data_IF_989722103699
#
_entry.id   IF_989722103699
#
_cell.length_a   1.000
_cell.length_b   1.000
_cell.length_c   1.000
_cell.angle_alpha   90.00
_cell.angle_beta   90.00
_cell.angle_gamma   90.00
#
_symmetry.space_group_name_H-M   'P 1'
#
loop_
_entity.id
_entity.type
_entity.pdbx_description
1 polymer ?
#
# COMPACT_ATOMS: atom_id res chain seq x y z
N UNK A 1 21.70 -7.25 -5.52
CA UNK A 1 20.71 -7.07 -6.42
C UNK A 1 20.15 -5.63 -5.86
N UNK A 2 20.34 -5.14 -6.94
CA UNK A 2 20.06 -3.23 -7.19
C UNK A 2 18.29 -3.47 -6.91
N UNK A 3 17.58 -3.03 -6.28
CA UNK A 3 16.06 -3.37 -6.34
C UNK A 3 15.72 -2.34 -7.22
N UNK A 4 14.47 -2.07 -8.26
CA UNK A 4 14.37 -0.68 -8.71
C UNK A 4 12.27 -1.11 -8.42
N UNK A 5 12.16 0.23 -7.88
CA UNK A 5 10.67 0.24 -7.60
C UNK A 5 9.87 1.56 -7.83
N UNK A 6 8.73 0.86 -8.66
CA UNK A 6 7.73 1.94 -9.18
C UNK A 6 6.48 2.59 -8.59
N UNK A 7 6.42 3.19 -8.13
CA UNK A 7 4.80 3.95 -7.86
C UNK A 7 3.78 4.40 -8.94
N UNK A 8 2.83 3.72 -8.78
CA UNK A 8 1.49 3.55 -9.67
C UNK A 8 0.66 4.85 -9.60
N UNK A 9 0.55 5.68 -9.62
CA UNK A 9 -0.61 6.65 -9.52
C UNK A 9 0.40 7.85 -8.78
N UNK A 10 0.31 9.04 -8.97
CA UNK A 10 0.74 9.84 -8.61
C UNK A 10 -0.16 11.32 -7.84
N UNK A 11 -1.16 10.96 -7.27
CA UNK A 11 -1.87 11.71 -6.86
C UNK A 11 -1.14 12.06 -5.23
N UNK A 12 -2.33 12.24 -3.87
CA UNK A 12 -1.84 13.09 -2.73
C UNK A 12 -0.84 11.37 -2.20
N UNK A 13 -1.56 10.66 -2.10
CA UNK A 13 -1.07 9.63 -1.44
C UNK A 13 0.61 8.85 -2.05
N UNK A 14 0.47 8.81 -3.36
CA UNK A 14 1.35 8.66 -4.45
C UNK A 14 2.35 9.13 -4.16
N UNK A 15 2.51 10.67 -3.71
CA UNK A 15 3.55 11.66 -3.03
C UNK A 15 4.43 11.73 -2.66
N UNK A 16 3.58 10.41 -1.43
CA UNK A 16 3.55 10.31 0.17
C UNK A 16 5.06 8.76 -0.18
N UNK A 17 4.61 8.49 -1.21
CA UNK A 17 4.99 6.94 -1.36
C UNK A 17 6.49 7.34 -2.31
N UNK A 18 6.10 8.26 -3.07
CA UNK A 18 7.29 8.71 -4.00
C UNK A 18 8.91 9.47 -2.94
N UNK A 19 8.09 10.44 -2.01
CA UNK A 19 8.84 10.90 -1.39
C UNK A 19 9.91 9.66 -0.32
N UNK A 20 9.26 9.00 0.10
CA UNK A 20 9.52 7.73 1.07
C UNK A 20 10.73 7.12 0.61
N UNK A 21 10.21 6.36 -1.23
CA UNK A 21 10.97 5.89 -1.67
C UNK A 21 12.59 6.75 -2.41
N UNK A 22 12.70 7.72 -2.68
CA UNK A 22 13.42 8.69 -3.20
C UNK A 22 14.43 8.88 -1.97
N UNK A 23 14.10 8.76 0.15
CA UNK A 23 14.76 8.59 1.15
C UNK A 23 15.44 7.64 0.42
N UNK A 24 14.75 6.44 0.60
CA UNK A 24 15.33 4.80 0.31
C UNK A 24 16.53 4.51 -1.04
N UNK A 25 15.97 5.84 -2.16
CA UNK A 25 17.27 5.48 -3.13
C UNK A 25 18.45 5.94 -2.92
N UNK A 26 18.25 7.49 -2.14
CA UNK A 26 19.33 8.44 -1.61
C UNK A 26 20.12 7.97 -0.55
N UNK A 27 19.88 7.20 0.44
CA UNK A 27 20.60 5.97 1.42
C UNK A 27 20.59 4.61 0.87
N UNK A 28 20.60 4.26 -0.66
CA UNK A 28 21.43 3.00 -1.27
C UNK A 28 20.67 2.00 -1.05
N UNK A 29 19.65 1.82 -0.01
CA UNK A 29 18.32 0.82 0.07
C UNK A 29 17.40 0.19 -1.42
N UNK A 30 16.90 1.49 -2.33
CA UNK A 30 17.04 0.71 -3.55
C UNK A 30 17.93 1.11 -4.53
N UNK A 31 18.18 0.63 -5.75
CA UNK A 31 18.75 1.77 -6.92
C UNK A 31 18.48 2.12 -7.35
N UNK A 32 17.02 2.65 -7.82
CA UNK A 32 16.20 3.21 -8.83
C UNK A 32 14.74 3.56 -8.57
N UNK A 33 14.09 4.49 -8.81
CA UNK A 33 12.92 5.25 -9.21
C UNK A 33 11.98 5.36 -10.01
N UNK A 34 11.28 4.84 -10.13
CA UNK A 34 10.05 5.39 -11.45
C UNK A 34 8.69 5.73 -10.87
N UNK A 35 8.26 6.61 -11.32
CA UNK A 35 6.74 7.02 -11.23
C UNK A 35 5.94 6.60 -12.29
N UNK A 36 4.46 6.31 -12.73
CA UNK A 36 3.77 5.64 -13.53
C UNK A 36 3.00 6.40 -12.73
N UNK A 37 2.21 7.16 -14.30
CA UNK A 37 0.30 7.62 -14.24
C UNK A 37 0.12 8.10 -15.20
N UNK A 38 -1.57 7.67 -15.76
CA UNK A 38 -1.75 7.92 -16.90
C UNK A 38 -1.86 9.40 -17.62
N UNK A 39 -1.84 10.67 -16.54
CA UNK A 39 -1.72 11.87 -16.84
C UNK A 39 -0.01 11.95 -16.87
N UNK A 40 0.31 11.97 -18.49
CA UNK A 40 1.78 12.49 -18.54
C UNK A 40 2.43 13.86 -17.53
N UNK A 41 1.52 14.92 -17.54
CA UNK A 41 1.90 16.47 -16.63
C UNK A 41 2.29 16.04 -15.76
N UNK A 42 1.31 15.21 -14.74
CA UNK A 42 1.38 15.05 -13.36
C UNK A 42 2.80 13.90 -13.34
N UNK A 43 2.92 12.45 -13.89
CA UNK A 43 4.20 11.68 -14.00
C UNK A 43 5.52 12.49 -14.19
N UNK A 44 4.80 13.29 -15.14
CA UNK A 44 6.28 14.09 -15.28
C UNK A 44 7.15 15.30 -14.29
N UNK A 45 5.92 15.47 -13.65
CA UNK A 45 5.85 17.02 -12.90
C UNK A 45 6.52 15.45 -11.54
N UNK A 46 6.03 15.25 -11.37
CA UNK A 46 6.28 14.60 -9.78
C UNK A 46 8.06 13.84 -10.22
N UNK A 47 8.40 13.66 -11.45
CA UNK A 47 9.66 12.72 -11.65
C UNK A 47 10.44 13.96 -11.49
N UNK A 48 10.50 14.98 -12.00
CA UNK A 48 11.36 16.38 -12.14
C UNK A 48 11.62 16.79 -10.47
N UNK A 49 10.74 16.43 -10.20
CA UNK A 49 10.58 17.18 -8.56
C UNK A 49 11.80 15.90 -7.44
N UNK A 50 11.51 14.76 -8.05
CA UNK A 50 12.28 13.96 -7.17
C UNK A 50 13.30 13.34 -7.78
N UNK A 51 13.62 13.94 -8.51
CA UNK A 51 14.62 13.21 -9.76
C UNK A 51 14.59 11.43 -10.12
N UNK A 52 13.63 11.45 -10.72
CA UNK A 52 13.50 10.05 -10.78
C UNK A 52 12.58 9.74 -12.72
N UNK A 53 12.92 8.58 -12.88
CA UNK A 53 12.43 8.25 -14.35
C UNK A 53 10.97 8.15 -13.93
N UNK A 54 10.13 8.14 -15.39
CA UNK A 54 8.61 8.10 -15.69
C UNK A 54 8.25 7.71 -16.68
N UNK A 55 7.04 7.16 -16.38
CA UNK A 55 6.24 6.47 -17.77
C UNK A 55 4.59 6.43 -17.63
N UNK A 56 3.80 5.98 -18.58
CA UNK A 56 2.00 6.26 -18.56
C UNK A 56 1.36 5.16 -18.72
N UNK A 57 2.41 3.95 -18.46
CA UNK A 57 2.03 2.74 -19.00
C UNK A 57 2.61 1.83 -18.14
N UNK A 58 1.61 1.28 -16.94
CA UNK A 58 1.98 0.30 -15.99
C UNK A 58 2.75 -1.10 -16.75
N UNK A 59 2.22 -1.51 -17.57
CA UNK A 59 2.47 -2.91 -18.52
C UNK A 59 4.25 -2.46 -18.96
N UNK A 60 4.93 -1.49 -18.73
CA UNK A 60 6.27 -1.11 -19.47
C UNK A 60 7.18 -1.31 -18.08
N UNK A 61 6.21 -1.34 -17.12
CA UNK A 61 7.09 -1.42 -15.86
C UNK A 61 8.52 -2.13 -15.70
N UNK A 62 7.98 -3.34 -16.53
CA UNK A 62 8.69 -4.95 -16.10
C UNK A 62 9.72 -4.69 -17.46
N UNK A 63 9.98 -4.20 -18.37
CA UNK A 63 10.61 -3.94 -19.48
C UNK A 63 11.91 -2.99 -19.25
N UNK A 64 10.71 -2.06 -18.22
CA UNK A 64 11.93 -1.12 -17.46
C UNK A 64 12.97 -0.93 -16.45
N UNK A 65 12.68 -2.81 -15.78
CA UNK A 65 13.57 -3.06 -14.79
C UNK A 65 13.04 -3.51 -13.73
N UNK A 66 11.77 -2.73 -13.42
CA UNK A 66 11.28 -3.18 -12.04
C UNK A 66 11.01 -4.30 -11.56
N UNK A 67 11.17 -4.20 -10.40
CA UNK A 67 11.24 -5.82 -9.22
C UNK A 67 9.99 -5.46 -8.58
N UNK A 68 9.44 -3.87 -7.93
CA UNK A 68 8.49 -4.23 -6.91
C UNK A 68 7.68 -2.63 -7.10
N UNK A 69 6.70 -2.68 -6.91
CA UNK A 69 5.54 -1.91 -7.18
C UNK A 69 4.63 -1.28 -5.76
N UNK A 70 4.29 0.11 -5.78
CA UNK A 70 3.36 0.57 -4.83
C UNK A 70 2.45 1.33 -5.50
N UNK A 71 0.88 0.28 -5.64
CA UNK A 71 -0.44 0.87 -6.44
C UNK A 71 -1.21 2.06 -5.04
N UNK A 72 -0.71 3.14 -5.85
CA UNK A 72 -1.52 4.70 -5.08
C UNK A 72 -2.71 5.11 -5.85
N UNK A 73 -3.27 4.51 -6.79
CA UNK A 73 -4.31 5.06 -7.63
C UNK A 73 -5.39 4.66 -7.00
N UNK A 74 -6.96 5.57 -7.59
CA UNK A 74 -7.96 4.85 -7.39
C UNK A 74 -8.47 3.81 -6.97
N UNK A 75 -9.18 3.36 -6.08
CA UNK A 75 -9.77 2.20 -4.99
C UNK A 75 -10.21 1.09 -6.25
N UNK A 76 -11.19 1.38 -7.11
CA UNK A 76 -11.24 0.73 -8.42
C UNK A 76 -10.10 -0.21 -9.51
N UNK A 77 -9.16 0.48 -9.01
CA UNK A 77 -7.88 0.17 -10.36
C UNK A 77 -6.57 -0.80 -9.07
N UNK A 78 -7.20 -0.96 -8.13
CA UNK A 78 -6.16 -1.68 -7.13
C UNK A 78 -5.90 -3.17 -7.50
N UNK A 79 -7.22 -3.79 -7.48
CA UNK A 79 -7.04 -5.01 -8.05
C UNK A 79 -6.64 -5.26 -9.28
N UNK A 80 -7.45 -4.82 -10.33
CA UNK A 80 -6.57 -5.51 -11.90
C UNK A 80 -5.18 -4.98 -12.04
N UNK A 81 -4.65 -3.83 -11.52
CA UNK A 81 -3.54 -3.31 -11.40
C UNK A 81 -2.41 -4.31 -11.02
N UNK A 82 -2.53 -4.72 -9.42
CA UNK A 82 -2.13 -6.08 -8.32
C UNK A 82 -1.92 -7.22 -9.45
N UNK A 83 -3.49 -7.76 -9.87
CA UNK A 83 -3.05 -8.93 -10.57
C UNK A 83 -2.12 -8.92 -12.23
N UNK A 84 -1.90 -7.59 -12.67
CA UNK A 84 -1.64 -7.37 -14.12
C UNK A 84 0.14 -7.33 -13.49
N UNK A 85 0.59 -6.67 -12.59
CA UNK A 85 1.64 -6.46 -12.35
C UNK A 85 2.40 -7.70 -11.75
N UNK A 86 1.77 -8.33 -10.92
CA UNK A 86 2.18 -9.90 -10.69
C UNK A 86 2.15 -11.05 -11.86
N UNK A 87 1.44 -10.54 -12.74
CA UNK A 87 1.45 -11.92 -13.68
C UNK A 87 2.76 -11.20 -14.65
N UNK A 88 3.58 -10.21 -14.44
CA UNK A 88 4.65 -9.80 -14.75
C UNK A 88 5.61 -10.10 -14.25
N UNK A 89 5.00 -10.25 -12.97
CA UNK A 89 6.60 -11.10 -11.96
C UNK A 89 7.17 -9.88 -11.31
N UNK A 90 5.76 -9.09 -10.72
CA UNK A 90 6.14 -7.60 -9.79
C UNK A 90 5.73 -7.64 -8.67
N UNK A 91 6.46 -7.48 -7.82
CA UNK A 91 6.10 -7.82 -6.17
C UNK A 91 5.38 -6.25 -5.70
N UNK A 92 4.23 -6.53 -5.18
CA UNK A 92 3.39 -5.79 -5.42
C UNK A 92 2.80 -5.21 -4.05
N UNK A 93 2.72 -3.76 -3.64
CA UNK A 93 2.35 -3.15 -1.93
C UNK A 93 1.03 -2.28 -2.43
N UNK A 94 -0.20 -2.72 -2.46
CA UNK A 94 -1.59 -2.13 -2.87
C UNK A 94 -2.28 -1.02 -1.56
N UNK A 95 -1.97 0.52 -1.58
CA UNK A 95 -3.21 0.69 -1.13
C UNK A 95 -3.97 0.59 -0.52
N UNK A 96 -4.95 0.79 0.61
CA UNK A 96 -6.10 0.32 1.25
C UNK A 96 -7.13 1.19 0.83
N UNK A 97 -8.57 0.11 0.91
CA UNK A 97 -8.59 -0.96 0.75
C UNK A 97 -7.90 -1.92 -0.51
N UNK A 98 -7.90 -3.29 -0.05
CA UNK A 98 -6.96 -4.07 -1.77
C UNK A 98 -8.03 -3.74 -2.71
N UNK A 99 -9.11 -3.86 -2.46
CA UNK A 99 -10.08 -4.33 -3.73
C UNK A 99 -11.28 -3.46 -2.95
N UNK A 100 -12.56 -3.37 -3.78
CA UNK A 100 -13.85 -3.06 -4.01
C UNK A 100 -14.73 -4.35 -3.09
N UNK A 101 -14.39 -5.66 -3.41
CA UNK A 101 -15.00 -6.16 -3.24
C UNK A 101 -14.21 -7.23 -2.33
N UNK A 102 -14.77 -8.52 -1.78
CA UNK A 102 -14.32 -9.89 -1.00
C UNK A 102 -13.97 -10.20 -2.55
N UNK A 103 -14.64 -10.29 -3.03
CA UNK A 103 -14.22 -11.44 -4.34
C UNK A 103 -13.00 -11.04 -5.28
N UNK A 104 -13.26 -9.81 -5.34
CA UNK A 104 -11.83 -9.20 -6.23
C UNK A 104 -10.44 -9.02 -5.00
N UNK A 105 -11.37 -8.83 -3.78
CA UNK A 105 -9.73 -9.10 -2.79
C UNK A 105 -9.36 -10.64 -2.96
N UNK A 106 -9.86 -11.64 -2.88
CA UNK A 106 -9.45 -13.01 -3.18
C UNK A 106 -8.99 -13.13 -5.06
N UNK A 107 -9.25 -12.84 -5.91
CA UNK A 107 -8.86 -12.61 -7.18
C UNK A 107 -7.64 -12.14 -7.14
N UNK A 108 -6.92 -11.31 -6.43
CA UNK A 108 -5.74 -10.26 -5.97
C UNK A 108 -4.86 -11.59 -4.71
N UNK A 109 -5.93 -12.12 -4.27
CA UNK A 109 -4.83 -13.18 -3.38
C UNK A 109 -4.41 -14.11 -4.04
N UNK A 110 -5.14 -15.04 -4.76
CA UNK A 110 -4.85 -16.38 -5.60
C UNK A 110 -3.86 -16.07 -6.51
N UNK A 111 -4.24 -14.88 -7.37
CA UNK A 111 -2.86 -14.13 -8.05
C UNK A 111 -1.10 -14.32 -7.40
N UNK A 112 -1.09 -13.97 -6.37
CA UNK A 112 -0.17 -13.56 -5.58
C UNK A 112 0.61 -15.14 -5.06
N UNK A 113 -0.65 -16.01 -4.92
CA UNK A 113 -0.79 -17.57 -4.61
C UNK A 113 0.09 -17.98 -5.88
N UNK A 114 -0.38 -17.87 -7.29
CA UNK A 114 -0.11 -18.64 -8.26
C UNK A 114 1.58 -17.88 -8.64
N UNK A 115 1.32 -16.80 -8.68
CA UNK A 115 2.81 -16.34 -9.22
C UNK A 115 4.16 -16.32 -8.27
N UNK A 116 3.88 -17.01 -7.20
CA UNK A 116 4.67 -16.42 -6.11
C UNK A 116 4.96 -15.35 -5.52
N UNK A 117 4.22 -14.17 -5.98
CA UNK A 117 4.92 -12.55 -5.97
C UNK A 117 4.73 -12.07 -4.58
N UNK A 118 4.81 -11.87 -4.10
CA UNK A 118 4.80 -10.99 -2.65
C UNK A 118 3.69 -9.30 -2.88
N UNK A 119 2.57 -9.85 -2.11
CA UNK A 119 2.08 -8.99 -1.86
C UNK A 119 1.54 -8.07 -0.51
N UNK A 120 1.48 -6.64 -0.43
CA UNK A 120 1.54 -6.48 0.79
C UNK A 120 0.29 -5.21 0.59
N UNK A 121 -0.42 -4.92 1.71
CA UNK A 121 -1.41 -3.92 1.74
C UNK A 121 -1.10 -2.73 2.67
N UNK A 122 -1.38 -1.18 2.41
CA UNK A 122 -0.71 -0.01 2.97
C UNK A 122 -1.22 0.05 4.45
N UNK A 123 -1.77 -0.98 5.11
CA UNK A 123 -1.56 -1.34 6.60
C UNK A 123 -0.47 -0.24 7.12
N UNK A 124 -0.44 0.86 7.04
CA UNK A 124 0.67 1.51 7.45
C UNK A 124 0.91 1.59 8.90
N UNK A 125 -0.49 1.59 9.81
CA UNK A 125 0.03 1.86 11.10
C UNK A 125 0.62 0.75 12.04
N UNK A 126 0.14 -0.88 11.08
CA UNK A 126 1.14 -1.61 11.75
C UNK A 126 2.56 -1.79 11.73
N UNK A 127 2.67 -0.90 11.76
CA UNK A 127 4.34 -0.40 11.79
C UNK A 127 4.70 0.88 12.31
N UNK A 128 3.35 1.46 13.21
CA UNK A 128 3.70 2.82 13.70
C UNK A 128 4.46 2.25 15.34
N UNK A 129 5.15 3.19 15.65
CA UNK A 129 5.88 2.58 16.91
C UNK A 129 5.31 2.15 18.26
N UNK A 130 3.89 3.04 18.55
CA UNK A 130 3.17 3.02 19.56
C UNK A 130 2.58 1.68 18.98
N UNK A 131 1.76 1.25 18.02
CA UNK A 131 0.79 -0.05 17.97
C UNK A 131 1.69 -0.94 18.23
N UNK A 132 3.21 -0.98 17.76
CA UNK A 132 4.03 -2.15 17.88
C UNK A 132 4.27 -2.16 19.42
N UNK A 133 4.56 -1.12 20.39
CA UNK A 133 4.58 -1.25 21.50
C UNK A 133 3.46 -1.95 22.08
N UNK A 134 1.70 -1.19 22.01
CA UNK A 134 1.10 -1.69 22.52
C UNK A 134 0.72 -3.57 22.53
N UNK A 135 1.10 -4.06 20.65
CA UNK A 135 1.27 -5.27 20.73
C UNK A 135 2.26 -6.11 21.34
N UNK A 136 3.62 -5.77 21.67
CA UNK A 136 4.44 -6.35 22.55
C UNK A 136 3.84 -6.47 24.12
N UNK A 137 3.52 -5.52 24.41
CA UNK A 137 2.67 -5.27 26.10
C UNK A 137 1.76 -6.43 26.37
N UNK A 138 0.62 -6.30 25.16
CA UNK A 138 -0.11 -7.84 24.71
C UNK A 138 0.26 -9.16 24.87
N UNK A 139 1.26 -9.11 24.12
CA UNK A 139 1.93 -10.41 23.36
C UNK A 139 2.89 -11.05 25.01
N UNK A 140 3.49 -10.29 25.86
CA UNK A 140 4.48 -10.62 27.01
C UNK A 140 3.21 -10.25 28.39
N UNK A 141 1.95 -10.14 28.19
CA UNK A 141 1.06 -10.38 28.98
C UNK A 141 1.51 -9.07 30.27
N UNK A 142 2.18 -8.27 30.19
CA UNK A 142 2.20 -6.89 30.74
C UNK A 142 0.56 -6.13 31.15
N UNK A 143 0.16 -6.44 30.08
CA UNK A 143 -1.50 -5.33 30.23
C UNK A 143 -2.20 -6.89 30.74
N UNK A 144 -1.91 -7.80 31.41
CA UNK A 144 -2.68 -8.66 31.49
C UNK A 144 -3.98 -8.96 30.23
N UNK A 145 -5.14 -9.40 30.81
CA UNK A 145 -6.53 -9.78 29.32
C UNK A 145 -6.71 -8.92 29.24
N UNK A 146 -6.58 -8.88 27.68
CA UNK A 146 -7.21 -7.67 26.81
C UNK A 146 -9.05 -7.97 27.07
N UNK A 147 -9.53 -6.35 27.68
CA UNK A 147 -11.21 -6.65 28.04
C UNK A 147 -12.08 -5.76 27.22
N UNK A 148 -11.63 -4.96 26.13
CA UNK A 148 -12.05 -3.77 25.75
C UNK A 148 -11.02 -3.06 25.09
N UNK A 149 -11.13 -2.64 23.86
CA UNK A 149 -10.57 -2.23 22.76
C UNK A 149 -11.60 -0.98 21.65
N UNK A 150 -11.31 0.41 22.32
CA UNK A 150 -12.29 1.57 21.25
C UNK A 150 -11.00 2.41 20.96
N UNK A 151 -11.72 2.85 20.25
CA UNK A 151 -10.90 3.84 18.96
C UNK A 151 -11.97 4.87 18.29
N UNK A 152 -12.13 6.31 18.39
CA UNK A 152 -12.81 7.13 17.58
C UNK A 152 -11.64 7.57 16.36
N UNK A 153 -12.02 7.81 14.80
CA UNK A 153 -11.68 8.71 14.37
C UNK A 153 -12.53 9.74 13.64
N UNK A 154 -11.86 10.77 13.74
CA UNK A 154 -12.66 11.80 12.92
C UNK A 154 -11.85 12.57 12.16
N UNK A 155 -12.32 13.07 10.61
CA UNK A 155 -12.15 13.32 9.85
C UNK A 155 -12.98 14.67 9.37
N UNK A 156 -12.73 16.29 9.05
CA UNK A 156 -13.31 16.60 8.62
C UNK A 156 -13.15 17.05 6.77
N UNK A 157 -12.45 16.52 6.29
CA UNK A 157 -12.24 16.19 5.23
C UNK A 157 -13.74 15.33 4.55
N UNK A 158 -14.36 15.53 3.19
CA UNK A 158 -15.56 15.01 2.95
C UNK A 158 -15.46 13.75 3.06
N UNK A 159 -15.72 12.72 2.82
CA UNK A 159 -16.39 11.64 2.64
C UNK A 159 -15.81 11.26 1.52
N UNK A 160 -15.38 10.29 0.85
CA UNK A 160 -15.00 9.75 -0.24
C UNK A 160 -16.14 9.19 -0.66
N UNK A 161 -16.86 9.02 -2.07
CA UNK A 161 -18.31 8.87 -2.21
C UNK A 161 -18.41 7.61 -2.92
N UNK A 162 -17.01 7.26 -3.75
CA UNK A 162 -16.80 6.04 -4.02
C UNK A 162 -16.33 5.13 -3.21
N UNK A 163 -16.27 4.70 -1.69
CA UNK A 163 -15.42 3.72 -0.79
C UNK A 163 -16.42 4.10 0.49
N UNK A 164 -16.73 5.08 0.73
CA UNK A 164 -17.69 5.81 2.32
C UNK A 164 -16.68 5.64 3.30
N UNK A 165 -17.11 6.36 4.52
CA UNK A 165 -16.79 6.28 5.41
C UNK A 165 -16.09 5.11 6.33
N UNK A 166 -16.00 4.03 6.56
CA UNK A 166 -15.83 2.28 6.72
C UNK A 166 -14.63 2.54 6.17
N UNK A 167 -14.77 2.18 4.96
CA UNK A 167 -13.14 1.97 4.02
C UNK A 167 -12.48 2.82 4.18
N UNK A 168 -12.54 4.26 4.19
CA UNK A 168 -12.03 5.69 3.90
C UNK A 168 -11.24 5.44 5.51
N UNK A 169 -11.75 5.43 6.37
CA UNK A 169 -11.42 5.87 7.46
C UNK A 169 -11.53 4.68 8.94
N UNK A 170 -12.11 3.67 8.93
CA UNK A 170 -12.68 3.29 10.38
C UNK A 170 -11.48 1.70 9.24
N UNK A 171 -11.41 1.16 8.50
CA UNK A 171 -10.60 0.42 7.94
C UNK A 171 -9.41 0.46 8.85
N UNK A 172 -8.36 1.73 9.47
CA UNK A 172 -7.32 1.50 10.23
C UNK A 172 -7.39 0.70 11.39
N UNK A 173 -8.45 1.84 11.90
CA UNK A 173 -8.48 1.04 13.00
C UNK A 173 -8.91 -0.83 13.70
N UNK A 174 -10.04 -0.92 12.67
CA UNK A 174 -10.12 -2.02 12.47
C UNK A 174 -9.08 -2.67 12.42
N UNK A 175 -8.04 -2.90 10.86
CA UNK A 175 -7.25 -3.22 10.65
C UNK A 175 -5.99 -3.61 12.43
N UNK A 176 -5.35 -2.25 12.88
CA UNK A 176 -5.02 -2.11 14.47
C UNK A 176 -5.61 -3.08 15.50
N UNK A 177 -6.71 -3.12 15.54
CA UNK A 177 -7.55 -3.98 16.20
C UNK A 177 -7.21 -5.84 16.24
N UNK A 178 -7.41 -6.06 14.57
CA UNK A 178 -6.96 -7.25 13.99
C UNK A 178 -5.55 -7.78 14.56
N UNK A 179 -4.72 -6.88 14.05
CA UNK A 179 -2.96 -6.61 14.30
C UNK A 179 -2.60 -6.86 15.65
N UNK A 180 -3.71 -6.20 16.69
CA UNK A 180 -3.04 -6.55 18.00
C UNK A 180 -3.56 -7.82 18.37
N UNK A 181 -4.69 -8.23 18.12
CA UNK A 181 -5.39 -9.38 18.90
C UNK A 181 -5.20 -10.64 18.01
N UNK A 182 -5.10 -10.58 16.74
CA UNK A 182 -5.23 -12.13 16.09
C UNK A 182 -6.53 -11.74 15.42
N UNK A 183 -6.54 -13.29 14.75
CA UNK A 183 -8.27 -13.29 14.26
C UNK A 183 -8.89 -13.77 15.76
N UNK A 184 -9.95 -12.69 16.38
CA UNK A 184 -10.75 -13.72 17.15
C UNK A 184 -12.16 -13.96 16.52
N UNK A 185 -12.69 -15.35 16.60
CA UNK A 185 -13.39 -15.26 16.24
C UNK A 185 -14.72 -15.21 17.57
N UNK A 186 -16.15 -14.52 17.03
CA UNK A 186 -16.79 -13.75 17.51
C UNK A 186 -17.54 -14.59 18.38
#
# INVERSE_FOLDING_TARGET
>A
MSLKIAVVGTGYWGRNHVRTLAALKSSGIISDLIVCDVDAERAEGMASEFDCQWCTDANELKSLGVGAATIATPTPQHAPLAISLMEQGIDVLVEKPLAMSEEEAKEVLDCAEKTGRVLMVGHLFRYHAAVRKAAELIADGTLGPILHIESDRLSVREPRPDIGVIAALAIHDMDIMKDLMGDIEP
#
